data_IF_031177629428
#
_entry.id   IF_031177629428
#
_cell.length_a   1.000
_cell.length_b   1.000
_cell.length_c   1.000
_cell.angle_alpha   90.00
_cell.angle_beta   90.00
_cell.angle_gamma   90.00
#
_symmetry.space_group_name_H-M   'P 1'
#
loop_
_entity.id
_entity.type
_entity.pdbx_description
1 polymer ?
#
# COMPACT_ATOMS: atom_id res chain seq x y z
N UNK A 1 17.25 13.95 6.77
CA UNK A 1 16.53 14.70 5.90
C UNK A 1 16.28 13.85 4.74
N UNK A 2 15.06 13.22 5.02
CA UNK A 2 14.34 12.59 4.15
C UNK A 2 13.69 13.46 2.99
N UNK A 3 13.24 14.77 3.16
CA UNK A 3 12.20 15.42 2.58
C UNK A 3 12.80 16.15 1.55
N UNK A 4 14.23 16.26 1.38
CA UNK A 4 15.14 17.48 0.46
C UNK A 4 14.47 16.94 -0.91
N UNK A 5 14.08 15.95 -1.19
CA UNK A 5 13.96 15.28 -2.59
C UNK A 5 12.64 14.66 -3.00
N UNK A 6 11.72 14.95 -2.22
CA UNK A 6 10.33 14.96 -2.21
C UNK A 6 10.09 16.15 -2.98
N UNK A 7 9.29 15.43 -4.09
CA UNK A 7 8.54 16.53 -5.08
C UNK A 7 7.33 17.29 -4.54
N UNK A 8 7.29 17.79 -2.94
CA UNK A 8 6.73 18.53 -2.62
C UNK A 8 6.74 20.13 -1.88
N UNK A 9 6.43 20.61 -1.69
CA UNK A 9 6.22 22.60 -0.94
C UNK A 9 5.21 22.35 -0.09
N UNK A 10 5.77 23.23 0.65
CA UNK A 10 5.13 23.53 2.19
C UNK A 10 5.12 24.90 2.25
N UNK A 11 3.42 25.10 2.53
CA UNK A 11 2.60 26.50 2.41
C UNK A 11 3.54 26.85 4.33
N UNK A 12 2.79 28.49 4.33
CA UNK A 12 3.47 29.02 5.88
C UNK A 12 3.34 28.31 6.95
N UNK A 13 1.87 27.63 6.82
CA UNK A 13 1.46 26.92 7.94
C UNK A 13 2.30 25.58 8.30
N UNK A 14 2.84 24.96 7.12
CA UNK A 14 3.60 23.70 7.05
C UNK A 14 2.65 22.39 6.46
N UNK A 15 1.63 23.04 5.88
CA UNK A 15 0.59 21.96 4.76
C UNK A 15 1.64 21.51 3.58
N UNK A 16 1.60 20.26 3.20
CA UNK A 16 2.24 19.73 1.97
C UNK A 16 1.41 19.60 1.01
N UNK A 17 1.78 20.03 -0.24
CA UNK A 17 1.16 20.24 -1.85
C UNK A 17 2.51 19.27 -2.58
N UNK A 18 1.92 18.92 -3.71
CA UNK A 18 2.87 18.28 -4.43
C UNK A 18 2.89 19.70 -5.41
N UNK A 19 4.29 19.98 -5.84
CA UNK A 19 4.92 20.86 -6.89
C UNK A 19 3.92 20.77 -7.98
N UNK A 20 3.33 21.83 -8.65
CA UNK A 20 2.88 22.45 -10.12
C UNK A 20 3.54 20.69 -11.39
N UNK A 21 2.91 19.82 -12.37
CA UNK A 21 3.30 19.48 -13.14
C UNK A 21 3.32 17.93 -12.82
N UNK A 22 3.80 17.79 -11.24
CA UNK A 22 3.83 16.37 -10.71
C UNK A 22 2.59 15.21 -10.80
N UNK A 23 2.89 14.35 -11.50
CA UNK A 23 1.47 13.25 -11.38
C UNK A 23 1.48 13.02 -9.94
N UNK A 24 -0.01 13.07 -9.72
CA UNK A 24 -0.92 13.00 -8.34
C UNK A 24 -0.22 11.30 -7.93
N UNK A 25 1.05 10.96 -7.31
CA UNK A 25 0.98 9.36 -6.88
C UNK A 25 -0.07 8.68 -6.25
N UNK A 26 -0.96 9.41 -5.68
CA UNK A 26 -2.41 8.23 -5.50
C UNK A 26 -3.94 8.91 -6.63
N UNK A 27 -3.27 9.10 -8.13
CA UNK A 27 -4.39 9.19 -8.75
C UNK A 27 -4.09 7.42 -9.30
N UNK A 28 -5.15 6.36 -9.78
CA UNK A 28 -5.28 5.25 -10.09
C UNK A 28 -6.26 4.88 -11.06
N UNK A 29 -6.40 3.91 -11.95
CA UNK A 29 -6.95 3.78 -12.97
C UNK A 29 -7.72 2.33 -12.80
N UNK A 30 -9.15 2.62 -12.82
CA UNK A 30 -9.77 1.51 -12.39
C UNK A 30 -9.98 0.31 -13.16
N UNK A 31 -10.14 -0.99 -13.04
CA UNK A 31 -10.58 -1.85 -14.54
C UNK A 31 -11.71 -2.73 -14.04
N UNK A 32 -12.54 -3.08 -14.57
CA UNK A 32 -13.67 -4.31 -13.60
C UNK A 32 -13.24 -5.83 -14.14
N UNK A 33 -13.78 -6.70 -13.59
CA UNK A 33 -13.33 -8.08 -14.05
C UNK A 33 -13.71 -8.40 -15.22
N UNK A 34 -14.63 -7.77 -16.15
CA UNK A 34 -15.13 -8.49 -17.14
C UNK A 34 -13.94 -7.38 -18.57
N UNK A 35 -13.48 -6.26 -18.13
CA UNK A 35 -12.69 -5.57 -19.21
C UNK A 35 -11.34 -6.26 -19.08
N UNK A 36 -11.37 -7.23 -17.82
CA UNK A 36 -9.23 -7.51 -17.79
C UNK A 36 -9.68 -8.97 -18.43
N UNK A 37 -10.58 -9.50 -18.13
CA UNK A 37 -11.01 -10.77 -19.37
C UNK A 37 -11.23 -10.74 -20.28
N UNK A 38 -11.57 -9.57 -20.85
CA UNK A 38 -11.79 -8.94 -22.53
C UNK A 38 -10.48 -8.76 -22.92
N UNK A 39 -9.58 -8.20 -22.49
CA UNK A 39 -8.82 -7.83 -22.98
C UNK A 39 -7.55 -9.11 -22.96
N UNK A 40 -7.48 -10.02 -21.58
CA UNK A 40 -6.01 -11.16 -21.65
C UNK A 40 -6.51 -12.51 -23.29
N UNK A 41 -8.30 -12.24 -23.41
CA UNK A 41 -8.83 -12.76 -24.79
C UNK A 41 -8.34 -12.23 -26.10
N UNK A 42 -8.42 -11.14 -25.98
CA UNK A 42 -7.75 -10.43 -27.35
C UNK A 42 -6.41 -10.75 -27.34
N UNK A 43 -5.50 -10.49 -26.31
CA UNK A 43 -4.25 -10.95 -26.16
C UNK A 43 -4.19 -12.31 -26.65
N UNK A 44 -4.50 -13.27 -25.76
CA UNK A 44 -4.67 -14.71 -26.20
C UNK A 44 -4.70 -15.05 -28.08
N UNK A 45 -5.65 -14.07 -28.16
CA UNK A 45 -6.32 -14.42 -29.79
C UNK A 45 -5.10 -14.22 -30.71
N UNK A 46 -4.36 -12.65 -30.35
CA UNK A 46 -3.33 -11.86 -31.20
C UNK A 46 -1.64 -13.13 -30.90
N UNK A 47 -1.54 -13.60 -30.13
CA UNK A 47 -0.12 -13.77 -29.62
C UNK A 47 0.03 -14.88 -28.96
N UNK A 48 -0.86 -15.72 -28.78
CA UNK A 48 -0.80 -16.98 -29.06
C UNK A 48 -1.07 -17.58 -27.49
N UNK A 49 -0.95 -18.65 -27.18
CA UNK A 49 -0.99 -19.23 -25.67
C UNK A 49 -0.49 -18.60 -24.53
N UNK A 50 -1.13 -18.30 -23.65
CA UNK A 50 -0.71 -17.46 -22.48
C UNK A 50 -1.06 -18.53 -21.52
N UNK A 51 0.29 -17.96 -20.44
CA UNK A 51 0.52 -18.94 -19.20
C UNK A 51 0.29 -17.95 -17.98
N UNK A 52 -0.19 -18.95 -17.01
CA UNK A 52 -0.42 -18.33 -15.88
C UNK A 52 0.67 -18.99 -14.77
N UNK A 53 0.72 -18.02 -13.88
CA UNK A 53 2.42 -17.92 -13.49
C UNK A 53 1.95 -17.35 -12.01
N UNK A 54 2.36 -18.42 -10.77
CA UNK A 54 1.69 -17.52 -8.90
C UNK A 54 2.94 -18.10 -9.06
N UNK A 55 3.17 -16.91 -7.45
CA UNK A 55 3.86 -16.66 -6.54
C UNK A 55 3.21 -16.96 -5.56
N UNK A 56 3.24 -17.90 -4.84
CA UNK A 56 2.27 -17.54 -3.35
C UNK A 56 3.03 -18.73 -2.62
N UNK A 57 3.88 -18.44 -1.15
CA UNK A 57 4.17 -17.29 -0.98
C UNK A 57 5.19 -16.66 -2.20
N UNK A 58 5.29 -15.25 -1.93
CA UNK A 58 6.42 -14.31 -2.03
C UNK A 58 6.77 -13.89 -1.15
N UNK A 59 8.61 -14.61 -1.12
CA UNK A 59 9.72 -15.08 0.08
C UNK A 59 10.11 -13.48 0.19
N UNK A 60 10.91 -13.67 1.67
CA UNK A 60 11.76 -12.30 1.61
C UNK A 60 11.77 -11.31 1.83
N UNK A 61 10.10 -11.10 2.15
CA UNK A 61 8.88 -10.14 2.45
C UNK A 61 8.28 -10.45 3.94
N UNK A 62 8.01 -9.29 4.47
CA UNK A 62 7.14 -9.48 5.55
C UNK A 62 5.40 -9.29 5.39
N UNK A 63 5.00 -10.24 5.78
CA UNK A 63 3.74 -10.36 5.82
C UNK A 63 3.16 -11.59 4.81
N UNK A 64 1.93 -11.75 4.45
CA UNK A 64 1.94 -12.58 3.49
C UNK A 64 1.04 -12.19 1.94
N UNK A 65 2.21 -12.31 1.24
CA UNK A 65 2.04 -11.55 -0.28
C UNK A 65 1.83 -13.04 -1.35
N UNK A 66 0.80 -12.75 -2.55
CA UNK A 66 0.83 -13.25 -3.47
C UNK A 66 0.72 -12.48 -4.61
N UNK A 67 1.32 -12.96 -5.77
CA UNK A 67 1.06 -12.52 -7.04
C UNK A 67 0.93 -13.61 -8.19
N UNK A 68 -0.40 -13.24 -8.25
CA UNK A 68 -0.97 -14.16 -9.77
C UNK A 68 -0.78 -13.56 -11.05
N UNK A 69 -0.16 -14.20 -11.87
CA UNK A 69 0.30 -13.21 -12.88
C UNK A 69 -0.23 -13.94 -14.49
N UNK A 70 -0.11 -13.53 -15.53
CA UNK A 70 -0.89 -14.33 -16.69
C UNK A 70 0.35 -13.41 -17.49
N UNK A 71 1.42 -14.60 -18.27
CA UNK A 71 2.59 -14.09 -19.39
C UNK A 71 2.23 -14.62 -20.55
N UNK A 72 2.81 -13.77 -21.07
CA UNK A 72 3.39 -14.36 -22.35
C UNK A 72 4.30 -14.57 -22.56
N UNK A 73 5.27 -15.52 -22.48
CA UNK A 73 6.82 -16.41 -22.96
C UNK A 73 7.59 -15.73 -24.23
N UNK A 74 6.56 -15.84 -25.57
CA UNK A 74 6.92 -15.45 -26.34
C UNK A 74 7.80 -14.15 -26.38
N UNK A 75 6.76 -13.15 -26.41
CA UNK A 75 7.07 -11.74 -26.15
C UNK A 75 7.42 -11.57 -24.67
N UNK A 76 8.00 -12.29 -23.54
CA UNK A 76 8.97 -11.91 -22.24
C UNK A 76 7.68 -10.98 -21.40
N UNK A 77 7.19 -10.82 -21.74
CA UNK A 77 6.24 -9.74 -20.97
C UNK A 77 5.00 -10.69 -20.01
N UNK A 78 4.90 -9.46 -19.14
CA UNK A 78 3.90 -9.71 -18.10
C UNK A 78 2.48 -9.26 -18.26
N UNK A 79 1.31 -9.62 -19.02
CA UNK A 79 0.50 -9.11 -19.44
C UNK A 79 -0.55 -8.16 -18.62
N UNK A 80 -0.92 -9.12 -17.05
CA UNK A 80 -1.76 -9.16 -16.31
C UNK A 80 -0.95 -9.70 -14.76
N UNK A 81 -1.32 -8.88 -13.66
CA UNK A 81 -1.10 -9.44 -12.65
C UNK A 81 -1.74 -8.75 -11.00
N UNK A 82 -2.10 -9.46 -10.44
CA UNK A 82 -2.98 -9.04 -9.31
C UNK A 82 -1.90 -9.31 -7.73
N UNK A 83 -1.63 -8.45 -7.60
CA UNK A 83 -1.04 -8.38 -6.06
C UNK A 83 -2.29 -8.57 -4.59
N UNK A 84 -1.96 -9.82 -3.78
CA UNK A 84 -2.79 -10.26 -2.87
C UNK A 84 -2.37 -10.11 -1.62
N UNK A 85 -2.79 -9.58 -0.95
CA UNK A 85 -2.70 -9.47 0.59
C UNK A 85 -3.53 -11.02 1.41
N UNK A 86 -3.17 -12.22 1.54
CA UNK A 86 -3.31 -13.08 1.62
C UNK A 86 -3.93 -13.63 3.66
N UNK A 87 -3.87 -12.58 4.21
CA UNK A 87 -3.89 -12.61 5.69
C UNK A 87 -4.49 -11.24 6.13
N UNK A 88 -5.63 -11.59 7.41
CA UNK A 88 -6.28 -10.37 7.59
C UNK A 88 -6.24 -10.33 9.19
N UNK A 89 -6.18 -9.51 9.85
CA UNK A 89 -5.72 -8.83 10.90
C UNK A 89 -7.05 -8.01 12.25
N UNK A 90 -7.53 -6.83 11.13
CA UNK A 90 -8.44 -6.52 12.06
C UNK A 90 -7.89 -5.33 13.16
N UNK A 91 -6.81 -4.99 12.59
CA UNK A 91 -6.37 -3.78 13.67
C UNK A 91 -7.11 -2.27 14.12
N UNK A 92 -7.76 -2.14 12.87
CA UNK A 92 -8.69 -0.85 13.17
C UNK A 92 -10.14 -1.52 14.22
N UNK A 93 -10.68 -2.69 13.77
CA UNK A 93 -11.63 -3.13 14.44
C UNK A 93 -11.07 -3.23 16.01
N UNK A 94 -10.34 -4.02 16.04
CA UNK A 94 -9.85 -4.09 17.53
C UNK A 94 -9.61 -2.71 18.90
N UNK A 95 -9.17 -2.12 17.69
CA UNK A 95 -9.12 -0.42 18.30
C UNK A 95 -10.02 0.04 18.90
N UNK A 96 -11.04 -0.20 18.38
CA UNK A 96 -12.22 1.02 18.61
C UNK A 96 -12.93 0.40 20.26
N UNK A 97 -13.02 1.20 20.85
CA UNK A 97 -13.81 1.26 22.40
C UNK A 97 -12.66 1.27 23.27
N UNK A 98 -11.15 1.47 22.76
CA UNK A 98 -10.06 1.02 23.83
C UNK A 98 -9.75 2.35 24.25
N UNK A 99 -8.78 2.20 25.21
CA UNK A 99 -8.35 3.99 25.72
C UNK A 99 -7.60 3.97 24.78
N UNK A 100 -7.40 5.27 23.81
CA UNK A 100 -6.41 5.84 22.95
C UNK A 100 -5.17 5.99 23.59
N UNK A 101 -4.61 5.85 24.79
CA UNK A 101 -3.21 5.77 25.53
C UNK A 101 -2.91 3.93 24.71
N UNK A 102 -3.46 2.84 24.97
CA UNK A 102 -3.63 1.94 24.45
C UNK A 102 -3.28 1.55 22.86
N UNK A 103 -3.34 2.70 22.22
CA UNK A 103 -3.14 2.77 20.95
C UNK A 103 -1.75 2.44 20.27
N UNK A 104 -0.34 3.46 20.56
CA UNK A 104 0.48 3.02 20.48
C UNK A 104 1.31 1.62 20.37
N UNK A 105 0.54 1.05 21.96
CA UNK A 105 1.28 -0.58 22.08
C UNK A 105 0.32 -1.44 20.92
N UNK A 106 -0.81 -1.33 20.86
CA UNK A 106 -1.46 -2.23 20.22
C UNK A 106 -1.03 -2.07 18.73
N UNK A 107 -1.03 -0.97 17.89
CA UNK A 107 -0.86 -0.75 16.78
C UNK A 107 0.55 -0.51 16.01
N UNK A 108 1.42 -0.97 17.35
CA UNK A 108 3.00 -1.49 16.93
C UNK A 108 3.13 -2.77 16.40
N UNK A 109 2.47 -3.32 16.98
CA UNK A 109 2.37 -4.99 16.74
C UNK A 109 1.68 -4.75 15.32
N UNK A 110 0.82 -4.17 14.88
CA UNK A 110 0.45 -3.92 13.15
C UNK A 110 1.69 -4.67 12.39
N UNK A 111 3.38 -4.32 12.53
CA UNK A 111 4.11 -4.84 11.41
C UNK A 111 5.48 -5.12 12.90
N UNK A 112 5.75 -6.44 12.80
CA UNK A 112 6.93 -6.97 13.42
C UNK A 112 8.44 -5.71 12.80
N UNK A 113 8.52 -5.85 11.35
CA UNK A 113 9.64 -4.93 10.90
C UNK A 113 9.27 -3.28 11.16
N UNK A 114 8.25 -2.68 10.90
CA UNK A 114 7.95 -1.23 10.48
C UNK A 114 7.24 -0.88 12.46
N UNK A 115 6.80 -1.68 13.21
CA UNK A 115 6.67 -1.32 14.64
C UNK A 115 6.15 -0.42 15.29
N UNK A 116 7.74 0.21 15.26
CA UNK A 116 8.13 1.57 15.80
C UNK A 116 6.90 2.88 14.95
N UNK A 117 7.49 2.48 13.56
CA UNK A 117 6.66 3.78 12.59
C UNK A 117 5.15 3.58 13.73
N UNK A 118 4.52 2.49 13.65
CA UNK A 118 3.18 2.75 13.68
C UNK A 118 3.02 3.02 15.30
N UNK A 119 4.01 3.01 16.29
CA UNK A 119 3.84 3.64 17.73
C UNK A 119 3.93 4.99 17.90
N UNK A 120 4.86 5.35 17.08
CA UNK A 120 4.97 6.94 16.44
C UNK A 120 3.82 7.54 15.97
N UNK A 121 3.81 7.04 15.31
CA UNK A 121 1.91 7.50 14.09
C UNK A 121 0.68 7.64 15.13
N UNK A 122 0.83 6.38 15.98
CA UNK A 122 -0.22 6.25 16.80
C UNK A 122 0.01 7.72 17.86
N UNK A 123 1.22 7.54 18.00
CA UNK A 123 1.57 9.04 19.46
C UNK A 123 1.51 10.07 18.90
N UNK A 124 1.79 10.44 17.39
CA UNK A 124 1.52 11.99 17.03
C UNK A 124 -0.15 12.00 16.99
N UNK A 125 -0.96 10.94 16.48
CA UNK A 125 -1.95 11.59 16.18
C UNK A 125 -3.36 11.34 17.36
N UNK A 126 -2.80 10.86 18.95
CA UNK A 126 -3.42 11.40 20.31
C UNK A 126 -3.13 12.64 20.53
N UNK A 127 -1.64 13.25 20.30
CA UNK A 127 -1.29 14.08 20.86
C UNK A 127 -2.06 15.58 19.92
N UNK A 128 -2.28 15.34 19.02
CA UNK A 128 -3.48 16.33 17.71
C UNK A 128 -4.58 16.37 18.20
N UNK A 129 -5.39 15.10 18.57
CA UNK A 129 -6.64 14.59 18.70
C UNK A 129 -6.72 15.21 20.39
N UNK A 130 -5.51 15.46 21.30
CA UNK A 130 -5.99 15.70 22.46
C UNK A 130 -5.41 17.22 22.77
N UNK A 131 -4.95 18.09 21.72
CA UNK A 131 -4.29 19.11 22.35
C UNK A 131 -2.83 18.91 23.38
N UNK A 132 -2.40 17.49 23.36
CA UNK A 132 -0.97 17.25 23.68
C UNK A 132 0.43 17.82 23.17
N UNK A 133 1.42 18.74 24.05
CA UNK A 133 1.94 19.32 23.32
C UNK A 133 3.58 18.53 24.22
N UNK A 134 4.10 17.45 23.63
CA UNK A 134 5.56 17.16 24.40
C UNK A 134 6.25 17.71 24.89
N UNK A 135 7.40 17.82 26.10
CA UNK A 135 8.69 18.32 26.62
C UNK A 135 9.35 18.64 25.10
N UNK A 136 10.01 19.62 24.78
CA UNK A 136 11.00 19.43 24.23
C UNK A 136 12.53 19.14 24.53
#
# INVERSE_FOLDING_TARGET
MCFENLPIEFDEDGNATLLPGVANPYSYETQTVEEREAFLKDIARKNGQLNDIDFDPVTRVAGALAFHSTVNLKERKVVDTASMATLFRGYEIILRGRDPRDAAFISSRACGVCGGVHATAAALSIEMALGIKPPK
#
